data_IF_058153936300
#
_entry.id   IF_058153936300
#
_cell.length_a   1.000
_cell.length_b   1.000
_cell.length_c   1.000
_cell.angle_alpha   90.00
_cell.angle_beta   90.00
_cell.angle_gamma   90.00
#
_symmetry.space_group_name_H-M   'P 1'
#
loop_
_entity.id
_entity.type
_entity.pdbx_description
1 polymer ?
#
# COMPACT_ATOMS: atom_id res chain seq x y z
N UNK A 1 -8.11 -11.19 -12.98
CA UNK A 1 -7.29 -12.66 -12.26
C UNK A 1 -7.15 -11.49 -10.92
N UNK A 2 -6.80 -11.96 -10.06
CA UNK A 2 -6.01 -11.47 -8.63
C UNK A 2 -4.74 -12.03 -8.67
N UNK A 3 -4.30 -10.42 -8.09
CA UNK A 3 -2.43 -10.07 -8.79
C UNK A 3 -1.96 -11.51 -7.66
N UNK A 4 -0.65 -12.16 -8.28
CA UNK A 4 0.27 -12.89 -7.31
C UNK A 4 1.14 -11.80 -6.77
N UNK A 5 1.77 -12.30 -5.56
CA UNK A 5 3.07 -11.91 -5.04
C UNK A 5 3.82 -10.95 -5.84
N UNK A 6 4.45 -11.85 -6.69
CA UNK A 6 5.48 -11.25 -7.61
C UNK A 6 5.25 -10.48 -8.12
N UNK A 7 3.87 -9.73 -8.64
CA UNK A 7 3.46 -8.73 -9.16
C UNK A 7 3.32 -7.42 -8.43
N UNK A 8 2.67 -8.09 -7.23
CA UNK A 8 3.10 -6.82 -6.20
C UNK A 8 3.83 -6.33 -5.67
N UNK A 9 4.73 -7.35 -5.38
CA UNK A 9 6.06 -7.04 -5.28
C UNK A 9 6.85 -6.06 -6.32
N UNK A 10 7.00 -6.50 -7.52
CA UNK A 10 7.70 -6.05 -8.71
C UNK A 10 6.83 -3.99 -8.48
N UNK A 11 5.61 -3.94 -8.44
CA UNK A 11 5.24 -3.20 -8.46
C UNK A 11 5.71 -1.97 -7.18
N UNK A 12 5.93 -2.75 -6.13
CA UNK A 12 6.70 -2.03 -5.10
C UNK A 12 7.87 -2.13 -4.95
N UNK A 13 9.09 -2.91 -5.75
CA UNK A 13 10.22 -2.01 -6.08
C UNK A 13 9.91 -1.37 -6.96
N UNK A 14 9.53 -1.15 -8.42
CA UNK A 14 9.21 0.60 -8.56
C UNK A 14 9.56 1.55 -7.60
N UNK A 15 8.89 1.64 -6.53
CA UNK A 15 9.00 2.57 -5.26
C UNK A 15 10.21 2.89 -4.40
N UNK A 16 11.03 2.92 -4.82
CA UNK A 16 12.77 2.88 -3.89
C UNK A 16 12.26 3.29 -2.53
N UNK A 17 11.34 3.86 -2.12
CA UNK A 17 10.95 5.16 -1.19
C UNK A 17 10.22 4.33 -0.08
N UNK A 18 9.35 2.93 -0.59
CA UNK A 18 9.40 2.09 0.17
C UNK A 18 9.90 1.24 1.02
N UNK A 19 10.02 0.99 2.08
CA UNK A 19 10.93 0.09 2.46
C UNK A 19 10.26 -1.29 3.22
N UNK A 20 10.30 -2.59 2.74
CA UNK A 20 9.62 -3.78 3.28
C UNK A 20 10.28 -4.15 4.84
N UNK A 21 9.26 -4.44 5.60
CA UNK A 21 9.38 -5.02 7.04
C UNK A 21 8.78 -6.06 6.84
N UNK A 22 9.64 -7.56 7.81
CA UNK A 22 8.71 -8.99 7.44
C UNK A 22 8.55 -9.07 8.70
N UNK A 23 7.29 -9.27 8.99
CA UNK A 23 6.75 -9.63 10.35
C UNK A 23 6.63 -11.28 10.45
N UNK A 24 7.19 -11.61 11.48
CA UNK A 24 7.67 -13.35 11.80
C UNK A 24 6.47 -14.23 11.61
N UNK A 25 5.75 -14.67 10.16
CA UNK A 25 4.74 -15.27 10.11
C UNK A 25 4.46 -15.28 8.43
N UNK A 26 5.53 -15.16 7.31
CA UNK A 26 5.25 -14.93 6.09
C UNK A 26 4.25 -13.82 5.39
N UNK A 27 4.65 -13.18 6.22
CA UNK A 27 3.93 -11.58 6.04
C UNK A 27 4.82 -10.25 6.20
N UNK A 28 4.84 -9.78 4.94
CA UNK A 28 5.66 -8.38 4.90
C UNK A 28 4.85 -6.83 5.15
N UNK A 29 5.00 -6.24 5.32
CA UNK A 29 4.82 -5.16 5.70
C UNK A 29 5.76 -3.77 4.99
N UNK A 30 5.04 -3.14 3.95
CA UNK A 30 5.90 -1.71 3.03
C UNK A 30 5.41 -0.59 3.88
N UNK A 31 6.64 0.01 4.48
CA UNK A 31 6.20 1.52 5.30
C UNK A 31 6.98 2.37 4.28
N UNK A 32 6.37 3.67 4.49
CA UNK A 32 7.16 5.12 3.95
C UNK A 32 7.94 5.31 4.94
N UNK A 33 9.64 5.41 5.18
CA UNK A 33 9.82 6.10 6.12
C UNK A 33 10.44 7.61 6.23
N UNK A 34 10.23 7.88 4.96
CA UNK A 34 10.28 9.14 4.92
C UNK A 34 8.76 10.24 5.25
N UNK A 35 8.19 9.46 5.58
CA UNK A 35 6.41 9.77 5.98
C UNK A 35 6.90 11.13 6.99
N UNK A 36 6.34 12.03 6.49
CA UNK A 36 5.84 13.33 7.26
C UNK A 36 4.89 13.59 8.88
N UNK A 37 4.25 12.45 8.32
CA UNK A 37 3.02 12.32 9.15
C UNK A 37 2.86 10.67 9.93
N UNK A 38 2.19 10.54 11.25
CA UNK A 38 2.66 9.83 12.45
C UNK A 38 2.18 7.90 12.01
N UNK A 39 1.56 8.18 10.47
CA UNK A 39 1.11 6.84 10.07
C UNK A 39 1.88 6.54 8.69
N UNK A 40 3.33 6.06 8.34
CA UNK A 40 3.99 5.21 7.35
C UNK A 40 3.55 4.31 6.66
N UNK A 41 2.71 3.55 7.06
CA UNK A 41 2.36 1.88 6.40
C UNK A 41 1.27 2.16 5.50
N UNK A 42 1.73 1.78 4.45
CA UNK A 42 1.43 1.85 2.80
C UNK A 42 1.07 0.40 2.71
N UNK A 43 1.52 -0.39 2.61
CA UNK A 43 0.96 -1.84 2.85
C UNK A 43 1.26 -2.62 4.25
N UNK A 44 0.01 -3.56 4.59
CA UNK A 44 0.19 -4.59 5.60
C UNK A 44 -0.01 -5.69 5.42
N UNK A 45 0.22 -6.53 6.30
CA UNK A 45 -0.08 -8.28 6.53
C UNK A 45 0.33 -8.70 4.75
N UNK A 46 0.92 -8.10 3.83
CA UNK A 46 1.26 -8.85 2.85
C UNK A 46 1.80 -10.72 2.67
N UNK A 47 0.86 -11.05 2.40
CA UNK A 47 0.48 -12.73 2.71
C UNK A 47 1.38 -13.19 0.98
N UNK A 48 2.09 -14.18 0.73
CA UNK A 48 2.23 -14.97 -0.24
C UNK A 48 1.27 -15.14 -1.72
N UNK A 49 0.05 -15.01 -1.11
CA UNK A 49 -0.99 -15.36 -1.78
C UNK A 49 -0.96 -14.22 -2.74
N UNK A 50 -0.25 -12.95 -2.68
CA UNK A 50 -0.45 -11.73 -3.28
C UNK A 50 -1.40 -10.92 -2.92
N UNK A 51 -2.51 -11.50 -1.48
CA UNK A 51 -3.26 -10.70 -0.49
C UNK A 51 -2.69 -9.84 0.43
N UNK A 52 -2.87 -8.50 0.31
CA UNK A 52 -2.57 -7.47 1.06
C UNK A 52 -3.39 -6.49 1.73
N UNK A 53 -3.37 -5.48 2.45
CA UNK A 53 -3.81 -3.95 2.99
C UNK A 53 -3.47 -2.91 2.40
N UNK A 54 -3.95 -2.36 1.20
CA UNK A 54 -3.42 -1.14 1.02
C UNK A 54 -4.25 -0.03 1.98
N UNK A 55 -3.32 0.58 2.31
CA UNK A 55 -3.44 1.62 2.78
C UNK A 55 -4.17 3.20 2.03
N UNK A 56 -5.33 3.53 2.13
CA UNK A 56 -5.61 4.55 1.56
C UNK A 56 -6.32 5.58 2.51
N UNK A 57 -6.39 5.86 3.27
CA UNK A 57 -6.71 6.74 4.56
C UNK A 57 -6.52 8.13 3.75
N UNK A 58 -5.96 8.73 3.33
CA UNK A 58 -5.41 9.67 2.42
C UNK A 58 -5.82 10.11 1.24
N UNK A 59 -6.71 9.25 0.66
CA UNK A 59 -7.45 9.04 -0.83
C UNK A 59 -8.90 9.37 -0.39
N UNK A 60 -9.09 10.54 -0.53
CA UNK A 60 -10.82 11.00 -0.48
C UNK A 60 -11.62 9.73 -1.74
N UNK A 61 -10.98 9.54 -2.63
CA UNK A 61 -11.38 8.84 -3.76
C UNK A 61 -11.89 7.13 -3.56
N UNK A 62 -11.18 6.50 -2.16
CA UNK A 62 -11.14 5.15 -1.91
C UNK A 62 -12.17 5.18 -0.47
N UNK A 63 -12.43 6.10 -0.24
CA UNK A 63 -13.15 6.21 1.34
C UNK A 63 -14.32 5.61 1.25
N UNK A 64 -14.73 5.50 0.38
CA UNK A 64 -16.60 4.64 0.57
C UNK A 64 -15.85 2.87 0.10
N UNK A 65 -14.49 2.83 -0.32
CA UNK A 65 -14.67 1.92 -0.57
C UNK A 65 -13.37 0.72 0.62
N UNK A 66 -12.64 1.51 1.80
CA UNK A 66 -12.14 1.81 2.69
C UNK A 66 -12.33 1.24 3.89
N UNK A 67 -11.94 0.28 4.52
CA UNK A 67 -12.46 -0.42 5.77
C UNK A 67 -12.28 0.94 6.95
N UNK A 68 -12.72 0.19 8.29
CA UNK A 68 -12.93 1.16 9.29
C UNK A 68 -11.56 1.96 9.63
N UNK A 69 -10.56 1.16 9.16
CA UNK A 69 -9.15 1.31 9.51
C UNK A 69 -8.33 2.10 8.15
N UNK A 70 -8.92 2.30 7.41
CA UNK A 70 -8.80 3.30 6.23
C UNK A 70 -7.67 2.50 5.48
N UNK A 71 -8.21 0.85 5.66
CA UNK A 71 -7.45 -0.08 4.24
C UNK A 71 -8.53 -0.26 3.35
N UNK A 72 -7.70 -1.03 1.82
CA UNK A 72 -8.28 -2.11 1.47
C UNK A 72 -7.47 -3.04 1.13
N UNK A 73 -8.61 -4.15 1.04
CA UNK A 73 -7.89 -5.40 0.41
C UNK A 73 -7.29 -5.39 -1.00
N UNK A 74 -6.03 -5.57 -1.44
CA UNK A 74 -5.39 -5.97 -2.87
C UNK A 74 -5.50 -6.72 -3.35
N UNK A 75 -6.67 -7.95 -2.94
CA UNK A 75 -6.80 -8.51 -3.38
C UNK A 75 -8.31 -8.88 -4.61
N UNK A 76 -8.92 -7.29 -4.45
CA UNK A 76 -9.69 -6.84 -5.41
C UNK A 76 -9.13 -6.08 -6.11
N UNK A 77 -8.06 -5.39 -6.35
CA UNK A 77 -7.20 -5.05 -7.72
C UNK A 77 -6.75 -5.86 -8.24
N UNK A 78 -6.96 -5.22 -9.86
CA UNK A 78 -5.76 -5.31 -10.64
C UNK A 78 -4.46 -4.63 -10.82
N UNK A 79 -3.17 -5.23 -11.46
CA UNK A 79 -1.99 -4.70 -11.19
C UNK A 79 -1.88 -3.06 -11.64
N UNK A 80 -2.62 -2.74 -12.77
CA UNK A 80 -2.86 -1.16 -12.78
C UNK A 80 -3.56 -0.49 -11.90
N UNK A 81 -4.44 -1.34 -11.60
CA UNK A 81 -4.76 -0.49 -10.37
C UNK A 81 -4.54 -0.59 -9.02
N UNK A 82 -3.90 -1.43 -8.62
CA UNK A 82 -3.13 -1.64 -7.51
C UNK A 82 -1.47 -0.33 -7.33
N UNK A 83 -0.90 -0.45 -8.90
CA UNK A 83 0.08 0.54 -9.18
C UNK A 83 -0.27 1.95 -8.89
N UNK A 84 -1.84 2.72 -9.92
CA UNK A 84 -2.37 3.21 -9.34
C UNK A 84 -2.79 4.09 -8.50
N UNK A 85 -3.31 3.27 -7.46
CA UNK A 85 -3.32 3.27 -5.88
C UNK A 85 -2.34 3.36 -5.46
N UNK A 86 -1.26 2.66 -5.74
CA UNK A 86 -0.33 2.81 -4.38
C UNK A 86 0.67 4.14 -5.12
N UNK A 87 0.15 4.70 -6.36
CA UNK A 87 1.19 6.12 -6.74
C UNK A 87 0.58 6.94 -6.27
N UNK A 88 -0.91 7.44 -6.00
CA UNK A 88 -2.25 8.28 -4.94
C UNK A 88 -1.53 8.35 -4.16
N UNK A 89 -1.83 7.46 -2.94
CA UNK A 89 -1.16 7.51 -2.13
C UNK A 89 -0.18 7.79 -1.65
N UNK A 90 1.62 7.49 -2.57
CA UNK A 90 2.62 8.08 -2.36
C UNK A 90 2.24 9.69 -2.68
N UNK A 91 1.62 10.14 -3.27
CA UNK A 91 1.23 11.84 -3.50
C UNK A 91 1.01 12.29 -2.72
N UNK A 92 0.23 11.29 -2.26
CA UNK A 92 -0.99 11.49 -0.68
C UNK A 92 0.19 11.92 0.39
N UNK A 93 0.91 11.26 0.73
CA UNK A 93 2.02 11.43 1.97
C UNK A 93 3.05 12.36 1.43
N UNK A 94 3.08 12.76 -0.01
CA UNK A 94 4.02 13.72 -0.14
C UNK A 94 3.54 15.48 -0.10
N UNK A 95 2.14 15.52 -0.33
CA UNK A 95 1.13 16.54 -0.21
C UNK A 95 1.01 17.19 0.83
N UNK A 96 0.55 16.02 2.16
CA UNK A 96 0.58 16.19 3.55
C UNK A 96 2.09 16.62 4.31
N UNK A 97 2.90 16.27 3.40
CA UNK A 97 4.74 16.62 3.74
C UNK A 97 4.47 18.51 3.80
N UNK A 98 4.17 18.78 2.57
CA UNK A 98 3.82 20.40 2.55
C UNK A 98 2.75 20.81 2.76
N UNK A 99 1.66 20.53 3.18
CA UNK A 99 0.42 21.11 4.10
C UNK A 99 0.87 20.95 5.69
#
# INVERSE_FOLDING_TARGET
MPMSYEQVVNVLDEFPELKRKEVSNNRSTYYYPNSPIRKENVLQELHLSGNGYLFVGYLSEYRHRMDKRQFISIKKFTEPEFRDALKQVLQSFHEKSKA
#
